data_IF_229483022043
#
_entry.id   IF_229483022043
#
_cell.length_a   1.000
_cell.length_b   1.000
_cell.length_c   1.000
_cell.angle_alpha   90.00
_cell.angle_beta   90.00
_cell.angle_gamma   90.00
#
_symmetry.space_group_name_H-M   'P 1'
#
loop_
_entity.id
_entity.type
_entity.pdbx_description
1 polymer ?
#
# COMPACT_ATOMS: atom_id res chain seq x y z
N UNK A 1 -5.95 -14.52 -6.45
CA UNK A 1 -5.67 -13.24 -6.83
C UNK A 1 -5.14 -12.28 -6.08
N UNK A 2 -4.46 -11.69 -6.73
CA UNK A 2 -3.56 -10.27 -5.90
C UNK A 2 -4.69 -9.49 -5.97
N UNK A 3 -4.65 -9.16 -4.89
CA UNK A 3 -5.85 -7.64 -4.10
C UNK A 3 -4.98 -6.63 -4.49
N UNK A 4 -5.12 -5.39 -5.07
CA UNK A 4 -3.97 -3.96 -4.57
C UNK A 4 -5.12 -3.52 -3.52
N UNK A 5 -4.22 -3.02 -2.89
CA UNK A 5 -4.33 -1.59 -2.17
C UNK A 5 -4.68 -0.31 -2.81
N UNK A 6 -5.82 -0.07 -2.98
CA UNK A 6 -5.94 1.67 -3.64
C UNK A 6 -5.68 2.15 -2.20
N UNK A 7 -4.56 2.46 -2.31
CA UNK A 7 -4.57 3.85 -1.36
C UNK A 7 -3.97 5.02 -3.28
N UNK A 8 -5.62 5.34 -2.60
CA UNK A 8 -5.78 6.63 -3.39
C UNK A 8 -5.02 7.90 -3.11
N UNK A 9 -4.03 8.42 -3.58
CA UNK A 9 -3.55 9.73 -3.83
C UNK A 9 -4.95 10.48 -4.68
N UNK A 10 -5.84 10.25 -4.55
CA UNK A 10 -6.89 11.00 -5.40
C UNK A 10 -6.73 12.37 -4.94
N UNK A 11 -5.62 12.95 -5.80
CA UNK A 11 -5.23 13.92 -6.49
C UNK A 11 -6.63 14.01 -7.21
N UNK A 12 -7.90 14.75 -7.54
CA UNK A 12 -9.01 15.35 -8.34
C UNK A 12 -9.06 14.70 -9.47
N UNK A 13 -9.17 12.99 -9.64
CA UNK A 13 -9.99 13.17 -10.70
C UNK A 13 -11.61 13.57 -10.52
N UNK A 14 -11.81 14.70 -10.78
CA UNK A 14 -13.06 15.44 -10.81
C UNK A 14 -13.73 14.85 -11.95
N UNK A 15 -14.61 13.31 -11.78
CA UNK A 15 -15.26 13.17 -12.71
C UNK A 15 -16.48 13.52 -12.58
N UNK A 16 -16.98 14.49 -13.47
CA UNK A 16 -18.05 15.04 -13.39
C UNK A 16 -19.36 13.75 -13.77
N UNK A 17 -20.12 13.50 -12.79
CA UNK A 17 -21.03 12.59 -13.55
C UNK A 17 -22.21 13.20 -13.36
N UNK A 18 -22.26 13.76 -14.61
CA UNK A 18 -23.44 14.82 -14.59
C UNK A 18 -25.00 13.74 -14.56
N UNK A 19 -25.42 14.41 -13.51
CA UNK A 19 -26.81 13.62 -13.04
C UNK A 19 -27.77 14.04 -14.12
N UNK A 20 -27.86 12.79 -14.77
CA UNK A 20 -29.50 12.80 -15.45
C UNK A 20 -30.17 11.70 -15.38
N UNK A 21 -30.75 11.66 -14.79
CA UNK A 21 -31.95 11.20 -15.35
C UNK A 21 -32.85 9.77 -14.03
N UNK A 22 -33.61 10.17 -13.48
CA UNK A 22 -34.45 9.12 -12.90
C UNK A 22 -34.83 8.05 -13.84
N UNK A 23 -35.18 6.77 -13.65
CA UNK A 23 -35.45 6.14 -14.53
C UNK A 23 -36.76 5.85 -15.00
N UNK A 24 -37.13 6.29 -16.30
CA UNK A 24 -38.43 6.07 -17.04
C UNK A 24 -38.28 5.17 -18.06
N UNK A 25 -38.82 3.44 -18.08
CA UNK A 25 -38.37 2.59 -18.76
C UNK A 25 -39.13 2.64 -20.29
N UNK A 26 -38.24 2.96 -21.14
CA UNK A 26 -38.87 3.03 -22.68
C UNK A 26 -37.97 3.42 -23.74
N UNK A 27 -37.51 2.81 -24.50
CA UNK A 27 -37.18 3.28 -26.12
C UNK A 27 -35.89 3.53 -26.37
N UNK A 28 -35.83 2.64 -27.67
CA UNK A 28 -33.92 2.38 -28.49
C UNK A 28 -34.03 3.99 -29.17
N UNK A 29 -32.66 4.33 -29.17
CA UNK A 29 -32.30 5.43 -30.07
C UNK A 29 -30.69 4.93 -30.47
N UNK A 30 -30.14 5.39 -31.97
CA UNK A 30 -29.17 5.05 -32.02
C UNK A 30 -27.76 5.58 -31.52
N UNK A 31 -26.67 5.45 -31.55
CA UNK A 31 -25.78 5.83 -31.32
C UNK A 31 -25.32 7.09 -31.76
N UNK A 32 -24.81 8.16 -30.98
CA UNK A 32 -24.97 9.65 -31.64
C UNK A 32 -23.02 10.06 -31.17
N UNK A 33 -22.65 10.87 -31.95
CA UNK A 33 -21.15 10.89 -31.99
C UNK A 33 -20.55 11.51 -30.37
N UNK A 34 -19.34 11.11 -30.72
CA UNK A 34 -17.99 11.32 -29.40
C UNK A 34 -18.12 13.06 -28.68
N UNK A 35 -18.21 13.49 -27.52
CA UNK A 35 -18.83 14.65 -27.33
C UNK A 35 -17.19 15.50 -27.13
N UNK A 36 -16.96 16.85 -27.86
CA UNK A 36 -15.54 18.10 -27.74
C UNK A 36 -15.01 17.83 -27.01
N UNK A 37 -13.50 17.69 -26.89
CA UNK A 37 -12.95 18.71 -25.76
C UNK A 37 -13.28 19.76 -25.08
N UNK A 38 -13.74 19.63 -23.94
CA UNK A 38 -13.46 21.05 -23.37
C UNK A 38 -12.87 21.01 -22.01
N UNK A 39 -12.19 21.84 -22.20
CA UNK A 39 -10.37 22.35 -21.47
C UNK A 39 -11.64 22.70 -19.80
N UNK A 40 -10.48 22.34 -19.04
CA UNK A 40 -11.36 22.44 -17.23
C UNK A 40 -10.53 23.55 -16.97
N UNK A 41 -11.07 24.49 -16.60
CA UNK A 41 -10.58 25.68 -15.68
C UNK A 41 -10.14 25.16 -14.33
N UNK A 42 -8.80 25.23 -13.96
CA UNK A 42 -8.22 24.84 -12.76
C UNK A 42 -8.83 25.83 -11.96
N UNK A 43 -9.51 24.57 -10.63
CA UNK A 43 -9.61 25.41 -9.42
C UNK A 43 -8.01 25.42 -8.77
N UNK A 44 -7.42 26.10 -7.62
CA UNK A 44 -6.41 26.38 -6.27
C UNK A 44 -6.69 25.19 -5.25
N UNK A 45 -6.04 23.93 -6.25
CA UNK A 45 -5.93 22.88 -5.08
C UNK A 45 -4.52 23.60 -3.51
N UNK A 46 -4.74 24.17 -2.55
CA UNK A 46 -3.78 24.17 -1.50
C UNK A 46 -3.80 23.12 -1.07
N UNK A 47 -3.07 22.15 -1.51
CA UNK A 47 -2.23 21.20 -0.89
C UNK A 47 -1.26 21.80 -0.17
N UNK A 48 -1.06 21.94 0.99
CA UNK A 48 0.25 22.08 1.57
C UNK A 48 1.12 20.81 1.92
N UNK A 49 1.85 20.44 0.56
CA UNK A 49 3.11 19.44 1.05
C UNK A 49 3.91 19.81 1.26
N UNK A 50 3.71 19.69 2.66
CA UNK A 50 5.06 19.22 3.70
C UNK A 50 5.93 18.48 3.44
N UNK A 51 7.13 18.44 2.54
CA UNK A 51 7.98 17.50 2.39
C UNK A 51 8.64 17.38 3.33
N UNK A 52 8.70 16.38 3.65
CA UNK A 52 9.37 15.54 5.31
C UNK A 52 11.08 15.70 4.61
N UNK A 53 11.63 16.93 5.22
CA UNK A 53 13.17 16.95 4.55
C UNK A 53 13.79 16.21 5.79
N UNK A 54 14.62 15.15 5.29
CA UNK A 54 15.51 14.70 6.05
C UNK A 54 16.32 14.97 6.20
N UNK A 55 17.36 15.69 7.20
CA UNK A 55 18.41 16.58 7.41
C UNK A 55 19.35 15.79 6.62
N UNK A 56 20.31 16.53 5.74
CA UNK A 56 21.70 16.03 5.34
C UNK A 56 22.69 15.63 6.19
N UNK A 57 23.12 14.55 5.89
CA UNK A 57 23.80 14.27 6.67
C UNK A 57 23.62 13.24 8.20
N UNK A 58 21.92 13.08 8.03
CA UNK A 58 22.09 11.90 9.64
C UNK A 58 22.58 10.57 9.21
N UNK A 59 23.21 10.56 10.06
CA UNK A 59 24.25 9.20 9.91
C UNK A 59 23.10 8.43 9.76
N UNK A 60 23.80 6.65 9.20
CA UNK A 60 22.74 5.92 8.62
C UNK A 60 22.30 4.74 9.63
N UNK A 61 21.36 4.12 10.18
CA UNK A 61 20.92 3.52 11.56
C UNK A 61 21.53 2.48 11.85
N UNK A 62 22.44 2.63 13.14
CA UNK A 62 22.90 1.34 13.36
C UNK A 62 22.68 0.16 13.43
N UNK A 63 23.30 -1.02 12.27
CA UNK A 63 22.22 -2.30 12.37
C UNK A 63 21.89 -2.76 13.83
N UNK A 64 20.97 -3.73 14.00
CA UNK A 64 20.02 -4.79 14.95
C UNK A 64 21.52 -5.97 14.61
N UNK A 65 21.32 -6.06 13.62
CA UNK A 65 21.74 -7.30 13.13
C UNK A 65 22.56 -7.19 11.92
N UNK A 66 24.17 -7.55 11.73
CA UNK A 66 24.61 -7.76 10.19
C UNK A 66 25.42 -9.05 10.48
N UNK A 67 25.24 -9.76 9.22
CA UNK A 67 25.86 -11.20 8.84
C UNK A 67 26.70 -10.93 7.54
N UNK A 68 28.08 -11.15 7.20
CA UNK A 68 28.46 -11.32 5.99
C UNK A 68 27.66 -12.74 5.42
N UNK A 69 27.32 -12.52 3.80
CA UNK A 69 26.63 -13.48 3.31
C UNK A 69 27.93 -14.17 2.23
N UNK A 70 27.75 -15.83 1.96
CA UNK A 70 28.39 -16.27 0.89
C UNK A 70 27.58 -16.31 -0.78
N UNK A 71 28.31 -16.15 -1.36
CA UNK A 71 27.74 -16.75 -2.66
C UNK A 71 27.70 -18.06 -2.70
N UNK A 72 25.85 -18.34 -2.56
CA UNK A 72 25.88 -19.94 -2.66
C UNK A 72 24.24 -20.25 -3.31
N UNK A 73 24.51 -21.74 -3.82
CA UNK A 73 23.16 -22.27 -3.78
C UNK A 73 22.04 -22.70 -3.02
N UNK A 74 22.59 -22.91 -1.75
CA UNK A 74 21.16 -22.77 -0.90
C UNK A 74 20.43 -21.49 -0.52
N UNK A 75 19.66 -21.84 0.05
CA UNK A 75 18.66 -20.77 0.61
C UNK A 75 19.50 -20.49 2.07
N UNK A 76 19.35 -19.05 2.13
CA UNK A 76 20.46 -18.26 3.44
C UNK A 76 19.12 -17.40 4.22
N UNK A 77 19.71 -17.39 5.52
CA UNK A 77 18.17 -16.49 6.49
C UNK A 77 19.58 -15.97 7.11
N UNK A 78 18.43 -14.59 7.79
CA UNK A 78 19.19 -13.54 8.92
C UNK A 78 17.19 -13.44 9.34
N UNK A 79 17.99 -13.51 10.77
CA UNK A 79 16.33 -13.20 12.10
C UNK A 79 17.15 -12.60 12.91
N UNK A 80 15.94 -11.48 13.08
CA UNK A 80 16.01 -10.58 14.18
C UNK A 80 15.45 -10.73 15.32
N UNK A 81 15.47 -11.14 16.69
CA UNK A 81 14.75 -11.62 18.00
C UNK A 81 13.23 -11.64 17.36
N UNK A 82 13.07 -13.10 16.17
CA UNK A 82 11.84 -13.19 16.25
C UNK A 82 11.03 -12.22 15.64
N UNK A 83 11.55 -10.84 15.23
CA UNK A 83 10.58 -9.90 14.68
C UNK A 83 10.85 -9.62 13.40
N UNK A 84 11.30 -10.04 12.84
CA UNK A 84 12.19 -9.97 11.11
C UNK A 84 13.00 -10.89 10.33
N UNK A 85 12.36 -11.66 9.78
CA UNK A 85 13.62 -13.02 9.12
C UNK A 85 14.17 -12.37 7.23
N UNK A 86 14.71 -12.36 7.38
CA UNK A 86 14.98 -12.11 4.97
C UNK A 86 15.38 -13.53 4.89
N UNK A 87 15.02 -13.88 4.04
CA UNK A 87 15.06 -14.74 3.29
C UNK A 87 15.78 -15.00 2.28
N UNK A 88 17.00 -14.88 1.64
CA UNK A 88 17.90 -14.44 0.88
C UNK A 88 17.98 -16.12 -0.17
N UNK A 89 16.80 -15.92 -1.59
CA UNK A 89 17.44 -17.38 -2.63
C UNK A 89 18.20 -18.03 -2.91
N UNK A 90 18.36 -19.20 -3.07
CA UNK A 90 20.27 -19.74 -3.62
C UNK A 90 19.96 -18.82 -5.05
N UNK A 91 21.39 -18.68 -5.30
CA UNK A 91 21.92 -18.25 -6.67
C UNK A 91 21.74 -16.60 -6.85
N UNK A 92 21.18 -16.32 -5.05
CA UNK A 92 21.08 -14.63 -5.69
C UNK A 92 22.62 -13.68 -5.63
N UNK A 93 23.26 -14.23 -4.73
CA UNK A 93 24.57 -13.91 -4.99
C UNK A 93 25.53 -14.35 -5.68
N UNK A 94 26.57 -13.24 -6.30
CA UNK A 94 27.53 -13.87 -7.40
C UNK A 94 28.95 -13.76 -6.46
N UNK A 95 29.26 -12.70 -5.50
CA UNK A 95 30.35 -12.44 -4.36
C UNK A 95 29.57 -12.07 -3.06
N UNK A 96 30.56 -12.54 -2.09
CA UNK A 96 30.27 -12.40 -0.42
C UNK A 96 29.54 -10.68 -0.49
N UNK A 97 28.38 -10.70 0.60
CA UNK A 97 27.74 -9.21 0.51
C UNK A 97 27.43 -9.42 2.12
N UNK A 98 27.37 -8.09 2.38
CA UNK A 98 27.02 -7.95 4.26
C UNK A 98 25.34 -7.67 4.03
N UNK A 99 24.71 -8.67 4.90
CA UNK A 99 23.24 -8.40 5.15
C UNK A 99 22.82 -7.69 6.44
N UNK A 100 22.45 -6.82 6.22
CA UNK A 100 22.21 -6.16 7.54
C UNK A 100 20.31 -5.89 7.83
N UNK A 101 20.15 -5.98 8.99
CA UNK A 101 18.71 -5.19 9.24
C UNK A 101 18.81 -4.17 10.42
N UNK A 102 17.99 -3.48 10.09
CA UNK A 102 18.19 -1.93 11.09
C UNK A 102 16.68 -1.37 11.24
N UNK A 103 16.59 -0.20 12.28
CA UNK A 103 15.26 0.11 12.84
C UNK A 103 14.86 0.60 11.70
N UNK A 104 13.36 0.95 11.01
CA UNK A 104 13.30 2.27 10.05
C UNK A 104 13.05 3.42 11.18
N UNK A 105 14.23 4.59 11.00
CA UNK A 105 14.16 5.63 11.47
C UNK A 105 14.12 7.63 10.50
N UNK A 106 13.52 8.18 11.26
CA UNK A 106 13.34 9.32 10.34
C UNK A 106 12.53 9.29 9.12
N UNK A 107 11.72 8.42 8.86
CA UNK A 107 10.89 8.65 7.56
C UNK A 107 9.19 8.84 8.26
N UNK A 108 8.52 10.17 7.34
CA UNK A 108 7.29 10.24 7.57
C UNK A 108 6.35 9.15 8.16
N UNK A 109 5.49 9.47 8.81
CA UNK A 109 4.56 8.85 9.46
C UNK A 109 3.68 8.57 7.46
N UNK A 110 2.40 7.49 7.51
CA UNK A 110 1.84 7.29 6.66
C UNK A 110 0.40 8.31 6.58
N UNK A 111 0.56 9.26 5.38
CA UNK A 111 -0.45 10.14 5.48
C UNK A 111 -1.73 10.02 6.01
N UNK A 112 -2.10 8.96 5.74
CA UNK A 112 -3.40 8.24 5.50
C UNK A 112 -4.09 8.04 7.71
N UNK A 113 -4.90 8.48 7.88
CA UNK A 113 -5.54 8.23 8.73
C UNK A 113 -6.15 7.23 9.23
N UNK A 114 -6.31 6.23 10.30
CA UNK A 114 -7.26 5.05 10.78
C UNK A 114 -6.15 4.12 10.40
N UNK A 115 -4.77 4.35 10.11
CA UNK A 115 -3.38 3.42 10.41
C UNK A 115 -2.67 3.40 11.45
N UNK A 116 -2.23 2.28 12.05
CA UNK A 116 -1.86 2.30 12.47
C UNK A 116 -0.35 1.69 12.40
N UNK A 117 0.94 1.92 12.67
CA UNK A 117 2.20 1.32 12.18
C UNK A 117 2.50 0.29 13.38
N UNK A 118 2.73 -1.06 12.79
CA UNK A 118 2.99 -1.97 13.38
C UNK A 118 4.76 -2.33 13.71
N UNK A 119 5.38 -2.32 12.57
CA UNK A 119 6.47 -2.63 12.90
C UNK A 119 7.44 -1.81 11.50
N UNK A 120 8.97 -1.32 11.28
CA UNK A 120 9.48 -0.49 10.41
C UNK A 120 11.03 -1.33 10.49
N UNK A 121 11.64 -1.46 9.32
CA UNK A 121 13.17 -1.97 9.27
C UNK A 121 13.19 -1.50 8.05
N UNK A 122 14.54 -1.30 8.09
CA UNK A 122 15.87 -1.17 6.79
C UNK A 122 16.50 -2.00 6.71
N UNK A 123 16.54 -2.92 5.57
CA UNK A 123 16.95 -3.91 5.03
C UNK A 123 18.36 -3.75 4.01
N UNK A 124 19.50 -3.91 4.18
CA UNK A 124 20.21 -3.84 2.74
C UNK A 124 21.03 -4.98 2.71
N UNK A 125 21.72 -5.09 1.50
CA UNK A 125 22.51 -6.01 0.83
C UNK A 125 23.70 -5.86 0.53
N UNK A 126 24.66 -5.72 0.85
CA UNK A 126 25.97 -4.88 0.32
C UNK A 126 25.63 -3.47 -0.24
N UNK A 127 25.56 -3.08 -1.21
CA UNK A 127 25.23 -1.92 -2.29
C UNK A 127 23.95 -2.08 -2.57
N UNK A 128 23.76 -3.41 -3.18
CA UNK A 128 22.41 -3.69 -4.13
C UNK A 128 21.11 -3.56 -3.51
N UNK A 129 20.64 -2.52 -4.76
CA UNK A 129 19.27 -2.37 -4.03
C UNK A 129 18.06 -3.16 -4.93
N UNK A 130 18.49 -3.90 -5.74
CA UNK A 130 17.55 -4.68 -7.09
C UNK A 130 18.19 -5.90 -7.12
N UNK A 131 17.20 -6.81 -7.76
CA UNK A 131 17.73 -8.23 -7.96
C UNK A 131 16.83 -9.14 -8.94
N UNK A 132 17.55 -10.17 -9.30
CA UNK A 132 16.91 -10.88 -10.55
C UNK A 132 15.91 -11.81 -10.15
N UNK A 133 16.24 -12.33 -8.65
CA UNK A 133 15.38 -13.23 -8.24
C UNK A 133 14.45 -12.60 -7.01
N UNK A 134 12.93 -12.34 -6.83
CA UNK A 134 12.94 -12.00 -5.25
C UNK A 134 13.08 -12.81 -4.27
N UNK A 135 13.46 -11.95 -3.22
CA UNK A 135 13.39 -12.34 -1.35
C UNK A 135 12.15 -12.18 -0.95
N UNK A 136 12.36 -13.01 0.52
CA UNK A 136 11.37 -12.32 1.05
C UNK A 136 11.21 -11.63 2.84
N UNK A 137 10.75 -10.76 2.61
CA UNK A 137 10.91 -10.54 4.30
C UNK A 137 9.52 -11.08 5.16
N UNK A 138 9.72 -12.17 6.00
CA UNK A 138 8.56 -12.13 6.95
C UNK A 138 9.37 -11.00 8.37
N UNK A 139 7.78 -10.66 8.92
CA UNK A 139 7.79 -9.47 9.95
C UNK A 139 6.90 -9.94 10.67
N UNK A 140 6.76 -10.25 12.01
CA UNK A 140 5.86 -10.62 12.89
C UNK A 140 5.15 -9.68 13.10
N UNK A 141 3.54 -9.94 13.84
CA UNK A 141 2.80 -8.88 14.20
C UNK A 141 1.88 -9.19 15.10
N UNK A 142 1.76 -8.76 15.95
CA UNK A 142 0.40 -8.72 17.31
C UNK A 142 -0.74 -8.96 16.98
N UNK A 143 -1.52 -10.02 16.74
CA UNK A 143 -2.84 -9.73 16.76
C UNK A 143 -3.77 -9.22 17.52
N UNK A 144 -3.39 -8.85 18.75
CA UNK A 144 -4.11 -8.18 19.73
C UNK A 144 -4.54 -6.78 19.35
N UNK A 145 -3.44 -6.01 18.71
CA UNK A 145 -3.49 -4.92 18.00
C UNK A 145 -4.71 -4.95 16.79
N UNK A 146 -5.28 -6.05 16.26
CA UNK A 146 -5.85 -6.11 15.15
C UNK A 146 -7.47 -6.19 15.69
N UNK A 147 -8.34 -5.63 14.45
CA UNK A 147 -9.68 -5.17 14.88
C UNK A 147 -10.05 -6.21 14.57
N UNK A 148 -11.04 -7.02 15.90
CA UNK A 148 -11.68 -8.24 15.85
C UNK A 148 -12.69 -8.69 14.88
N UNK A 149 -13.22 -7.54 14.19
CA UNK A 149 -14.31 -7.63 12.85
C UNK A 149 -13.27 -7.65 11.77
N UNK A 150 -12.27 -8.05 11.55
CA UNK A 150 -11.15 -8.14 10.75
C UNK A 150 -10.25 -9.11 10.56
N UNK A 151 -10.27 -10.04 9.38
CA UNK A 151 -9.28 -10.87 9.45
C UNK A 151 -7.40 -10.17 9.40
N UNK A 152 -6.94 -11.14 9.97
CA UNK A 152 -5.07 -10.70 9.65
C UNK A 152 -5.22 -10.24 8.36
N UNK A 153 -5.46 -10.83 6.91
CA UNK A 153 -5.23 -10.84 6.31
C UNK A 153 -5.86 -9.44 5.29
N UNK A 154 -6.87 -9.13 6.09
CA UNK A 154 -7.09 -8.07 5.37
C UNK A 154 -6.96 -6.72 6.57
N UNK A 155 -6.30 -6.50 8.10
CA UNK A 155 -6.34 -5.75 8.69
C UNK A 155 -4.88 -5.50 8.17
N UNK A 156 -3.97 -6.00 7.75
CA UNK A 156 -2.50 -5.74 7.50
C UNK A 156 -2.47 -5.70 6.33
N UNK A 157 -1.38 -4.51 6.11
CA UNK A 157 -0.04 -4.49 4.88
C UNK A 157 0.96 -3.98 4.68
N UNK A 158 1.87 -3.99 3.96
CA UNK A 158 2.64 -3.60 4.02
C UNK A 158 3.19 -2.57 3.18
N UNK A 159 4.45 -1.50 3.65
CA UNK A 159 4.68 -0.18 2.42
C UNK A 159 6.16 -0.76 2.26
N UNK A 160 6.69 0.30 1.23
CA UNK A 160 8.31 0.49 1.04
C UNK A 160 8.25 1.78 0.44
N UNK A 161 9.14 2.02 1.18
CA UNK A 161 9.67 3.74 1.08
C UNK A 161 10.19 3.94 -0.55
N UNK A 162 9.62 4.47 -1.03
CA UNK A 162 10.08 5.09 -2.61
C UNK A 162 11.36 6.20 -2.39
N UNK A 163 12.38 6.14 -2.63
CA UNK A 163 13.05 7.12 -2.82
C UNK A 163 13.10 8.76 -4.06
N UNK A 164 12.99 7.85 -4.57
CA UNK A 164 12.60 8.55 -6.16
C UNK A 164 11.14 9.59 -5.92
N UNK A 165 10.30 9.05 -5.34
CA UNK A 165 9.16 9.60 -5.55
C UNK A 165 8.95 10.06 -3.77
N UNK A 166 9.59 9.57 -3.23
CA UNK A 166 9.43 10.11 -1.31
C UNK A 166 8.03 9.90 -0.96
N UNK A 167 7.73 8.76 -1.32
CA UNK A 167 6.13 8.65 -0.86
C UNK A 167 6.27 7.25 -0.45
N UNK A 168 5.66 6.59 1.00
CA UNK A 168 4.83 5.41 0.76
C UNK A 168 4.47 4.41 0.06
N UNK A 169 4.67 3.25 -0.39
CA UNK A 169 4.18 2.80 -1.74
C UNK A 169 3.62 1.31 -0.94
N UNK A 170 2.34 0.71 -1.46
CA UNK A 170 1.63 0.01 -0.63
C UNK A 170 2.39 -1.27 -1.35
N UNK A 171 2.79 -2.83 -0.46
CA UNK A 171 3.27 -3.95 -1.14
C UNK A 171 2.09 -4.96 -0.62
N UNK A 172 1.83 -6.04 -1.76
CA UNK A 172 1.25 -7.11 -0.99
C UNK A 172 1.69 -7.76 -0.19
N UNK A 173 0.57 -8.26 0.73
CA UNK A 173 1.74 -9.20 1.35
C UNK A 173 0.65 -10.40 1.59
N UNK A 174 1.14 -11.74 2.56
CA UNK A 174 0.63 -13.39 2.71
C UNK A 174 0.56 -12.88 4.20
N UNK A 175 -0.58 -13.23 4.63
CA UNK A 175 -0.42 -13.34 6.28
C UNK A 175 -0.90 -15.15 6.46
N UNK A 176 0.57 -15.55 7.58
CA UNK A 176 0.32 -16.80 8.17
C UNK A 176 0.01 -16.44 9.65
N UNK A 177 -1.52 -16.68 9.99
CA UNK A 177 -2.07 -16.77 11.08
C UNK A 177 -1.88 -17.38 12.15
N UNK A 178 -0.78 -18.96 12.24
CA UNK A 178 -0.47 -19.84 12.62
C UNK A 178 0.36 -19.16 13.40
N UNK A 179 1.60 -18.69 13.28
CA UNK A 179 2.85 -17.90 13.01
C UNK A 179 3.06 -16.86 13.22
N UNK A 180 1.82 -15.98 13.14
CA UNK A 180 1.04 -14.24 13.26
C UNK A 180 2.61 -13.79 12.52
N UNK A 181 2.84 -14.16 10.94
CA UNK A 181 3.96 -13.47 10.02
C UNK A 181 2.87 -12.68 8.94
N UNK A 182 3.93 -11.73 8.83
CA UNK A 182 3.26 -11.08 7.16
C UNK A 182 4.14 -11.39 6.48
N UNK A 183 4.23 -11.93 5.34
CA UNK A 183 5.60 -12.36 4.51
C UNK A 183 5.42 -11.25 2.81
N UNK A 184 6.32 -10.30 2.70
CA UNK A 184 6.18 -9.93 1.65
C UNK A 184 7.15 -10.62 0.65
N UNK A 185 7.36 -10.54 -0.86
CA UNK A 185 8.27 -10.91 -1.79
C UNK A 185 8.18 -9.78 -2.33
N UNK A 186 9.34 -9.00 -2.41
CA UNK A 186 10.39 -8.40 -2.91
C UNK A 186 11.50 -8.97 -3.95
N UNK A 187 11.60 -8.00 -5.23
CA UNK A 187 13.22 -7.78 -5.91
C UNK A 187 14.09 -6.59 -5.43
N UNK A 188 13.73 -5.91 -4.44
CA UNK A 188 14.41 -4.87 -3.90
C UNK A 188 14.41 -4.70 -2.55
N UNK A 189 15.26 -4.17 -2.22
CA UNK A 189 15.56 -3.80 -0.23
C UNK A 189 15.87 -2.26 -0.05
N UNK A 190 14.49 -1.61 0.51
CA UNK A 190 14.41 -0.48 1.13
C UNK A 190 14.19 -0.76 2.70
N UNK A 191 13.40 0.56 3.04
CA UNK A 191 12.69 0.74 4.12
C UNK A 191 10.91 0.25 4.09
N UNK A 192 11.25 -0.67 5.11
CA UNK A 192 9.89 -1.42 4.88
C UNK A 192 9.33 -0.97 6.14
N UNK A 193 7.16 -1.51 5.94
CA UNK A 193 6.72 -0.73 7.31
C UNK A 193 5.52 -2.01 7.16
N UNK A 194 5.03 -2.72 7.90
CA UNK A 194 4.09 -3.01 8.41
C UNK A 194 3.07 -2.32 9.33
N UNK A 195 1.39 -1.87 8.34
CA UNK A 195 0.84 -1.29 9.12
C UNK A 195 -0.58 -2.49 9.44
N UNK A 196 -1.24 -1.94 10.62
CA UNK A 196 -2.46 -2.23 10.94
C UNK A 196 -3.96 -1.08 10.44
N UNK A 197 -4.93 -1.62 10.24
CA UNK A 197 -6.13 -1.13 10.37
C UNK A 197 -6.52 -0.70 11.78
N UNK A 198 -6.74 0.68 12.22
CA UNK A 198 -7.35 1.10 13.78
C UNK A 198 -8.35 0.87 13.74
N UNK A 199 -8.75 0.35 15.23
CA UNK A 199 -10.16 0.00 15.78
C UNK A 199 -10.79 0.92 15.46
N UNK A 200 -12.36 0.82 15.08
CA UNK A 200 -13.59 1.98 14.89
C UNK A 200 -13.51 2.83 13.20
N UNK A 201 -12.60 1.83 12.65
CA UNK A 201 -12.41 1.89 10.97
C UNK A 201 -12.85 0.84 10.00
N UNK A 202 -13.39 1.20 9.31
CA UNK A 202 -14.49 0.11 8.64
C UNK A 202 -13.83 -0.24 7.41
N UNK A 203 -14.23 -1.68 6.93
CA UNK A 203 -13.32 -1.89 5.46
C UNK A 203 -14.71 -2.16 4.72
N UNK A 204 -14.94 -1.73 3.28
CA UNK A 204 -15.33 -2.22 2.31
C UNK A 204 -14.19 -3.16 1.24
N UNK A 205 -14.71 -4.20 1.15
CA UNK A 205 -14.12 -5.30 0.42
C UNK A 205 -14.44 -5.18 -0.61
N UNK A 206 -13.90 -5.72 -1.57
CA UNK A 206 -14.06 -5.96 -3.18
C UNK A 206 -12.87 -7.06 -3.69
N UNK A 207 -13.62 -7.47 -5.04
CA UNK A 207 -12.47 -8.32 -5.72
C UNK A 207 -10.83 -7.87 -5.80
N UNK A 208 -10.83 -6.36 -6.28
CA UNK A 208 -9.63 -6.06 -6.43
C UNK A 208 -9.27 -5.21 -5.17
N UNK A 209 -10.15 -4.33 -4.81
CA UNK A 209 -9.77 -3.52 -3.54
C UNK A 209 -10.51 -3.58 -2.28
N UNK A 210 -9.45 -2.89 -1.26
CA UNK A 210 -9.69 -2.72 0.16
C UNK A 210 -10.38 -1.07 0.32
N UNK A 211 -11.61 -0.59 0.58
CA UNK A 211 -11.57 0.90 1.02
C UNK A 211 -11.62 0.80 2.35
N UNK A 212 -10.81 1.41 2.63
CA UNK A 212 -10.66 2.25 4.59
C UNK A 212 -11.73 3.16 4.90
N UNK A 213 -12.45 3.53 5.98
CA UNK A 213 -13.12 4.48 6.13
C UNK A 213 -13.74 4.75 7.71
N UNK A 214 -13.29 5.57 8.32
CA UNK A 214 -14.08 6.27 9.51
C UNK A 214 -15.42 5.87 9.69
N UNK A 215 -15.81 4.79 10.67
CA UNK A 215 -17.22 4.49 10.80
C UNK A 215 -17.67 5.77 11.41
N UNK A 216 -17.42 6.91 11.96
CA UNK A 216 -17.98 8.08 12.44
C UNK A 216 -18.10 9.18 11.94
N UNK A 217 -16.85 9.60 11.13
CA UNK A 217 -16.98 10.53 10.09
C UNK A 217 -18.00 10.98 8.74
N UNK A 218 -18.83 11.45 8.49
CA UNK A 218 -19.29 11.43 7.36
C UNK A 218 -18.43 11.75 6.20
N UNK A 219 -18.82 11.66 5.12
CA UNK A 219 -18.14 11.06 3.96
C UNK A 219 -18.89 12.62 3.10
N UNK A 220 -18.23 14.00 2.73
CA UNK A 220 -18.76 14.76 1.67
C UNK A 220 -18.83 14.50 0.40
N UNK A 221 -19.50 14.71 -0.05
CA UNK A 221 -19.50 14.45 -1.51
C UNK A 221 -20.33 15.78 -2.59
N UNK A 222 -19.68 16.02 -3.14
CA UNK A 222 -20.18 18.13 -3.15
C UNK A 222 -20.40 18.52 -2.19
N UNK A 223 -21.70 19.22 -2.26
CA UNK A 223 -22.40 19.88 -1.07
C UNK A 223 -22.99 18.95 0.26
N UNK A 224 -23.35 17.83 -0.10
CA UNK A 224 -23.73 16.64 0.50
C UNK A 224 -23.15 15.50 1.80
N UNK A 225 -23.49 15.93 3.00
CA UNK A 225 -22.98 14.68 3.77
C UNK A 225 -23.64 13.02 3.58
N UNK A 226 -22.56 12.18 3.34
CA UNK A 226 -23.36 10.39 2.90
C UNK A 226 -22.24 10.06 3.99
N UNK A 227 -23.44 8.72 4.79
CA UNK A 227 -22.77 7.64 5.69
C UNK A 227 -21.33 7.65 5.06
N UNK A 228 -20.30 7.46 5.45
CA UNK A 228 -18.94 6.85 5.23
C UNK A 228 -19.34 5.01 4.36
N UNK A 229 -20.38 4.26 5.29
CA UNK A 229 -20.05 2.99 4.88
C UNK A 229 -21.12 3.42 3.40
N UNK A 230 -22.11 3.96 3.10
CA UNK A 230 -22.73 4.04 1.51
C UNK A 230 -21.51 4.66 0.92
N UNK A 231 -20.71 5.42 1.07
CA UNK A 231 -19.80 6.32 -0.11
C UNK A 231 -18.67 5.30 0.04
N UNK A 232 -18.46 4.29 0.87
CA UNK A 232 -17.45 3.43 0.87
C UNK A 232 -17.96 1.97 -0.19
N UNK A 233 -18.87 1.78 -0.22
CA UNK A 233 -19.55 0.72 -0.97
C UNK A 233 -19.80 1.51 -2.73
N UNK A 234 -19.79 2.75 -2.87
CA UNK A 234 -19.81 3.32 -3.95
C UNK A 234 -18.52 4.04 -5.04
N UNK A 235 -17.66 3.74 -3.66
CA UNK A 235 -16.33 4.29 -4.13
C UNK A 235 -15.76 3.16 -4.57
N UNK A 236 -16.06 1.75 -4.01
CA UNK A 236 -15.61 0.37 -4.26
C UNK A 236 -16.53 0.17 -5.64
N UNK A 237 -17.28 0.15 -5.54
CA UNK A 237 -18.00 -0.02 -6.89
C UNK A 237 -17.45 0.60 -8.45
N UNK A 238 -16.74 1.83 -8.11
CA UNK A 238 -16.19 2.51 -9.06
C UNK A 238 -15.03 2.10 -9.57
N UNK A 239 -14.15 1.55 -7.86
CA UNK A 239 -12.70 1.51 -8.37
C UNK A 239 -12.87 0.02 -9.36
N UNK A 240 -14.10 -0.84 -9.49
CA UNK A 240 -14.11 -1.88 -9.81
C UNK A 240 -14.26 -1.56 -11.00
N UNK A 241 -15.61 -1.12 -11.32
CA UNK A 241 -15.81 -0.53 -12.82
C UNK A 241 -14.47 0.07 -13.97
N UNK A 242 -13.62 0.31 -12.96
CA UNK A 242 -12.46 1.15 -13.31
C UNK A 242 -11.64 -0.05 -13.85
N UNK A 243 -11.31 -0.59 -13.08
CA UNK A 243 -10.40 -1.97 -13.10
C UNK A 243 -11.01 -2.76 -14.08
N UNK A 244 -12.09 -3.42 -14.48
CA UNK A 244 -12.60 -4.10 -15.52
C UNK A 244 -12.52 -3.06 -16.83
N UNK A 245 -12.53 -1.99 -16.77
CA UNK A 245 -12.55 -1.00 -17.88
C UNK A 245 -10.82 -1.11 -18.13
N UNK A 246 -9.86 -0.67 -17.58
CA UNK A 246 -8.71 -1.12 -17.68
C UNK A 246 -7.97 -2.32 -18.32
N UNK A 247 -8.61 -3.43 -17.77
CA UNK A 247 -8.43 -5.06 -17.82
C UNK A 247 -8.70 -5.08 -19.53
N UNK A 248 -9.67 -5.13 -19.57
CA UNK A 248 -10.91 -4.96 -21.02
C UNK A 248 -9.75 -4.16 -22.39
N UNK A 249 -9.20 -2.97 -21.72
CA UNK A 249 -8.29 -2.50 -22.60
C UNK A 249 -7.24 -2.64 -22.46
N UNK A 250 -6.53 -4.02 -22.27
CA UNK A 250 -4.98 -4.59 -21.90
C UNK A 250 -3.80 -3.50 -21.67
N UNK A 251 -4.63 -2.29 -20.43
CA UNK A 251 -3.46 -1.88 -19.64
C UNK A 251 -3.24 -2.17 -18.17
#
# INVERSE_FOLDING_TARGET
MKKLFAATLLGLLALWIAACGGGSIGSTSAPSAPPSKATPTGMPVGSTSVTPTIPPGSPPPSPLIAKPLEASTAVQTLSWQDKVTVIIPGGLLTSPQSLAIAPAQNLPAPPQKGVGEMAGYTVTLGNAQEFKKPLTIEMAYDPTKLPEDLSPQKALFASFWDTSQNLWVNSPITVDTQRNVATIKTNHLTTWKLYYILRGYGVKDSTHFLVVYDKQAPAIVGSAQVAANQFANQVSGYLEQAYTAYSDAKF
#
